data_IF_174096526029
#
_entry.id   IF_174096526029
#
_cell.length_a   1.000
_cell.length_b   1.000
_cell.length_c   1.000
_cell.angle_alpha   90.00
_cell.angle_beta   90.00
_cell.angle_gamma   90.00
#
_symmetry.space_group_name_H-M   'P 1'
#
loop_
_entity.id
_entity.type
_entity.pdbx_description
1 polymer ?
#
# COMPACT_ATOMS: atom_id res chain seq x y z
N UNK A 1 5.56 5.69 4.53
CA UNK A 1 5.23 4.54 3.60
C UNK A 1 4.37 4.21 4.00
N UNK A 2 4.52 3.77 5.70
CA UNK A 2 2.81 3.12 5.89
C UNK A 2 1.76 3.99 6.41
N UNK A 3 2.18 5.40 6.09
CA UNK A 3 0.62 6.19 5.95
C UNK A 3 0.50 6.46 4.99
N UNK A 4 1.28 6.79 4.08
CA UNK A 4 0.49 6.03 2.19
C UNK A 4 -0.51 5.12 1.94
N UNK A 5 0.22 3.74 2.45
CA UNK A 5 -0.73 2.22 2.49
C UNK A 5 -2.05 2.37 3.18
N UNK A 6 -1.75 3.03 4.44
CA UNK A 6 -3.11 3.63 5.19
C UNK A 6 -4.00 4.22 4.52
N UNK A 7 -3.65 5.82 3.97
CA UNK A 7 -4.41 6.29 3.73
C UNK A 7 -5.06 6.15 2.56
N UNK A 8 -4.35 5.26 1.56
CA UNK A 8 -4.76 4.58 0.20
C UNK A 8 -5.70 3.69 1.06
N UNK A 9 -5.91 2.83 1.98
CA UNK A 9 -7.38 1.77 2.22
C UNK A 9 -8.44 2.53 2.34
N UNK A 10 -8.14 3.64 3.55
CA UNK A 10 -8.86 4.59 3.45
C UNK A 10 -10.14 4.49 2.71
N UNK A 11 -9.35 5.33 2.01
CA UNK A 11 -9.61 5.32 0.65
C UNK A 11 -11.00 4.40 -0.54
N UNK A 12 -10.42 3.33 -0.38
CA UNK A 12 -11.18 2.33 -0.68
C UNK A 12 -11.71 1.87 -0.18
N UNK A 13 -12.13 1.77 1.32
CA UNK A 13 -12.80 0.91 2.34
C UNK A 13 -13.59 2.05 2.98
N UNK A 14 -13.70 3.28 2.69
CA UNK A 14 -13.98 4.31 3.94
C UNK A 14 -14.33 4.05 4.86
N UNK A 15 -13.79 3.15 5.49
CA UNK A 15 -13.45 3.31 7.55
C UNK A 15 -12.52 2.71 7.97
N UNK A 16 -12.11 3.36 8.76
CA UNK A 16 -10.77 3.10 9.06
C UNK A 16 -10.76 1.74 10.12
N UNK A 17 -11.82 1.50 10.89
CA UNK A 17 -12.01 0.47 11.87
C UNK A 17 -11.98 -1.09 11.04
N UNK A 18 -12.45 -1.20 9.68
CA UNK A 18 -12.17 -2.25 8.63
C UNK A 18 -11.10 -2.31 7.75
N UNK A 19 -10.08 -2.10 8.07
CA UNK A 19 -8.52 -1.97 7.61
C UNK A 19 -8.20 -3.79 8.43
N UNK A 20 -8.02 -4.31 7.38
CA UNK A 20 -7.72 -6.20 7.74
C UNK A 20 -6.24 -5.57 8.25
N UNK A 21 -5.46 -5.17 8.40
CA UNK A 21 -4.18 -4.96 8.39
C UNK A 21 -3.38 -4.57 9.34
N UNK A 22 -2.22 -6.07 9.95
CA UNK A 22 -1.39 -5.97 11.18
C UNK A 22 -0.73 -5.28 10.60
N UNK A 23 0.42 -5.07 11.34
CA UNK A 23 1.63 -4.39 11.78
C UNK A 23 3.08 -4.77 10.34
N UNK A 24 2.99 -6.10 10.54
CA UNK A 24 3.51 -6.53 9.64
C UNK A 24 3.11 -7.06 8.14
N UNK A 25 1.75 -6.88 8.04
CA UNK A 25 1.21 -6.85 6.81
C UNK A 25 1.82 -5.03 5.83
N UNK A 26 1.60 -4.07 6.91
CA UNK A 26 2.27 -2.72 6.83
C UNK A 26 3.29 -3.01 6.16
N UNK A 27 4.48 -3.51 6.61
CA UNK A 27 5.64 -3.42 6.87
C UNK A 27 5.84 -4.22 5.62
N UNK A 28 5.21 -5.96 5.15
CA UNK A 28 5.57 -6.01 4.28
C UNK A 28 4.72 -5.25 2.85
N UNK A 29 3.83 -4.52 2.58
CA UNK A 29 3.58 -4.00 1.51
C UNK A 29 4.73 -2.85 1.34
N UNK A 30 5.11 -1.83 2.72
CA UNK A 30 5.88 -0.87 2.25
C UNK A 30 7.38 -1.37 1.83
N UNK A 31 7.56 -2.93 2.13
CA UNK A 31 8.82 -3.46 1.54
C UNK A 31 8.79 -3.85 -0.20
N UNK A 32 8.09 -3.98 -0.47
CA UNK A 32 7.34 -4.25 -2.05
C UNK A 32 7.37 -3.24 -2.41
N UNK A 33 6.35 -2.14 -2.32
CA UNK A 33 6.65 -0.46 -3.00
C UNK A 33 7.98 -0.21 -2.89
N UNK A 34 8.86 -0.34 -1.74
CA UNK A 34 10.03 -0.06 -1.79
C UNK A 34 10.92 -0.88 -2.89
N UNK A 35 10.96 -1.72 -2.85
CA UNK A 35 11.59 -2.68 -4.18
C UNK A 35 11.03 -2.51 -5.27
N UNK A 36 9.99 -2.15 -5.53
CA UNK A 36 9.67 -1.94 -6.91
C UNK A 36 9.98 -0.42 -7.25
N UNK A 37 9.87 0.56 -6.19
CA UNK A 37 10.79 1.98 -7.12
C UNK A 37 11.93 2.04 -6.75
N UNK A 38 12.86 1.22 -6.20
CA UNK A 38 14.32 0.68 -6.59
C UNK A 38 14.70 0.22 -7.93
N UNK A 39 13.96 -0.71 -8.06
CA UNK A 39 14.03 -1.59 -9.32
C UNK A 39 13.71 -0.10 -10.56
N UNK A 40 12.78 0.27 -10.13
CA UNK A 40 12.14 1.48 -11.66
C UNK A 40 11.74 2.92 -10.97
N UNK A 41 12.82 3.60 -10.51
CA UNK A 41 12.75 5.03 -9.87
C UNK A 41 12.22 6.19 -10.77
N UNK A 42 11.53 5.91 -11.93
CA UNK A 42 10.62 6.69 -12.56
C UNK A 42 9.15 6.15 -12.11
N UNK A 43 8.85 5.44 -11.80
CA UNK A 43 7.49 5.28 -10.71
C UNK A 43 7.29 6.63 -10.11
N UNK A 44 6.15 6.52 -10.08
CA UNK A 44 5.30 7.82 -9.02
C UNK A 44 5.53 6.74 -7.79
N UNK A 45 5.79 7.51 -6.77
CA UNK A 45 5.20 6.23 -5.13
C UNK A 45 3.93 6.21 -5.37
N UNK A 46 3.09 7.31 -5.10
CA UNK A 46 1.28 6.75 -5.15
C UNK A 46 0.99 6.47 -5.77
N UNK A 47 1.36 5.79 -7.28
CA UNK A 47 0.88 5.19 -8.23
C UNK A 47 1.42 3.73 -7.87
N UNK A 48 2.63 3.09 -7.17
CA UNK A 48 3.02 2.16 -6.63
C UNK A 48 1.95 1.67 -5.73
N UNK A 49 2.08 2.74 -4.78
CA UNK A 49 1.36 2.33 -3.50
C UNK A 49 0.09 1.90 -3.95
N UNK A 50 -0.80 2.29 -4.84
CA UNK A 50 -2.20 1.95 -5.19
C UNK A 50 -1.81 1.02 -5.64
N UNK A 51 -1.37 0.57 -6.54
CA UNK A 51 -1.29 -0.93 -7.20
C UNK A 51 -1.11 -1.80 -6.32
N UNK A 52 0.03 -1.42 -5.22
CA UNK A 52 0.02 -2.57 -4.07
C UNK A 52 -1.26 -2.62 -3.46
N UNK A 53 -1.67 -1.93 -2.96
CA UNK A 53 -3.03 -1.97 -2.20
C UNK A 53 -4.34 -2.59 -2.98
N UNK A 54 -4.18 -2.33 -3.85
CA UNK A 54 -5.32 -2.77 -5.35
C UNK A 54 -5.18 -4.12 -5.29
N UNK A 55 -3.97 -4.91 -5.56
CA UNK A 55 -3.76 -6.21 -5.62
C UNK A 55 -4.18 -6.59 -4.18
N UNK A 56 -4.03 -6.12 -3.22
CA UNK A 56 -4.11 -7.01 -2.07
C UNK A 56 -5.95 -7.00 -1.58
N UNK A 57 -6.87 -6.06 -1.97
CA UNK A 57 -7.93 -5.88 -1.66
C UNK A 57 -8.51 -6.94 -2.74
N UNK A 58 -8.12 -7.04 -3.91
CA UNK A 58 -8.61 -7.68 -5.25
C UNK A 58 -8.47 -9.27 -4.97
N UNK A 59 -7.64 -10.33 -4.11
CA UNK A 59 -7.69 -11.54 -3.83
C UNK A 59 -8.52 -12.15 -2.80
#
# INVERSE_FOLDING_TARGET
MKKMIRNCFIQYQHDFESIPLSEEEYERMAKEVNHIITENPILDVFEVVHDVVYEYLSK
#
